data_IF_490221525017
#
_entry.id   IF_490221525017
#
_cell.length_a   1.000
_cell.length_b   1.000
_cell.length_c   1.000
_cell.angle_alpha   90.00
_cell.angle_beta   90.00
_cell.angle_gamma   90.00
#
_symmetry.space_group_name_H-M   'P 1'
#
loop_
_entity.id
_entity.type
_entity.pdbx_description
1 polymer ?
#
# COMPACT_ATOMS: atom_id res chain seq x y z
N UNK A 1 2.47 16.26 -1.62
CA UNK A 1 2.72 15.27 -2.99
C UNK A 1 2.38 14.25 -2.91
N UNK A 2 3.99 13.74 -2.26
CA UNK A 2 3.99 12.15 -1.86
C UNK A 2 3.19 11.91 -1.07
N UNK A 3 2.47 11.90 0.11
CA UNK A 3 1.35 11.45 0.65
C UNK A 3 0.34 10.96 -0.76
N UNK A 4 0.03 11.96 -1.41
CA UNK A 4 -1.43 11.58 -2.17
C UNK A 4 -1.15 10.17 -2.89
N UNK A 5 0.23 10.69 -3.44
CA UNK A 5 0.44 9.44 -4.50
C UNK A 5 0.78 7.83 -3.55
N UNK A 6 0.91 8.07 -2.10
CA UNK A 6 1.18 6.70 -1.35
C UNK A 6 -0.58 6.80 -1.35
N UNK A 7 -1.32 7.36 -0.88
CA UNK A 7 -2.80 6.93 -0.67
C UNK A 7 -3.08 6.33 -2.26
N UNK A 8 -2.83 6.91 -3.51
CA UNK A 8 -3.24 6.15 -4.84
C UNK A 8 -2.95 4.87 -4.61
N UNK A 9 -1.04 4.59 -4.33
CA UNK A 9 -0.74 3.06 -4.27
C UNK A 9 -1.68 2.20 -3.32
N UNK A 10 -1.80 2.97 -1.95
CA UNK A 10 -2.37 2.00 -1.13
C UNK A 10 -4.06 1.41 -1.47
N UNK A 11 -4.61 2.56 -2.18
CA UNK A 11 -6.07 1.95 -2.78
C UNK A 11 -5.96 0.91 -4.26
N UNK A 12 -5.11 1.08 -4.87
CA UNK A 12 -4.47 0.30 -5.76
C UNK A 12 -4.64 -0.77 -5.91
N UNK A 13 -3.36 -1.51 -4.17
CA UNK A 13 -2.92 -2.15 -3.86
C UNK A 13 -3.77 -2.76 -3.10
N UNK A 14 -4.89 -2.65 -2.13
CA UNK A 14 -5.85 -2.99 -1.67
C UNK A 14 -7.04 -3.62 -3.03
N UNK A 15 -7.08 -3.12 -3.98
CA UNK A 15 -8.12 -3.11 -5.09
C UNK A 15 -7.57 -4.32 -6.21
N UNK A 16 -6.47 -4.55 -6.19
CA UNK A 16 -5.47 -5.80 -6.78
C UNK A 16 -5.52 -7.11 -6.10
N UNK A 17 -5.11 -6.86 -4.71
CA UNK A 17 -5.09 -7.95 -3.76
C UNK A 17 -6.63 -8.55 -3.79
N UNK A 18 -7.86 -7.62 -3.68
CA UNK A 18 -9.16 -8.00 -3.55
C UNK A 18 -9.57 -8.93 -4.94
N UNK A 19 -8.72 -8.36 -6.10
CA UNK A 19 -9.17 -9.00 -7.35
C UNK A 19 -8.56 -10.07 -7.83
N UNK A 20 -7.58 -10.60 -6.69
CA UNK A 20 -6.37 -11.86 -7.14
C UNK A 20 -5.48 -11.72 -8.22
N UNK A 21 -5.20 -9.97 -8.17
CA UNK A 21 -3.69 -9.65 -9.21
C UNK A 21 -4.42 -9.34 -10.86
N UNK A 22 -5.65 -8.97 -10.94
CA UNK A 22 -6.00 -8.71 -11.83
C UNK A 22 -6.72 -6.89 -11.87
N UNK A 23 -5.98 -5.54 -11.88
CA UNK A 23 -6.33 -4.52 -12.43
C UNK A 23 -7.21 -4.51 -13.69
N UNK A 24 -8.23 -4.96 -13.49
CA UNK A 24 -9.51 -4.67 -14.94
C UNK A 24 -9.99 -3.17 -14.55
N UNK A 25 -10.05 -2.91 -15.81
CA UNK A 25 -10.71 -1.12 -15.68
C UNK A 25 -9.69 -0.35 -15.34
N UNK A 26 -8.25 0.01 -15.50
CA UNK A 26 -7.61 1.30 -15.35
C UNK A 26 -7.81 2.19 -15.52
N UNK A 27 -8.63 2.56 -17.05
CA UNK A 27 -9.06 3.64 -17.38
C UNK A 27 -10.10 3.91 -16.29
N UNK A 28 -11.22 3.32 -15.48
CA UNK A 28 -12.17 4.00 -15.11
C UNK A 28 -11.64 3.84 -13.79
N UNK A 29 -11.05 3.51 -13.08
CA UNK A 29 -10.13 3.23 -11.76
C UNK A 29 -9.47 4.78 -12.17
N UNK A 30 -8.86 5.22 -12.71
CA UNK A 30 -7.96 7.37 -13.40
C UNK A 30 -9.28 7.93 -13.37
N UNK A 31 -10.30 7.64 -13.73
CA UNK A 31 -11.65 8.70 -14.18
C UNK A 31 -12.09 8.86 -12.67
N UNK A 32 -12.38 7.36 -11.87
CA UNK A 32 -12.79 7.86 -10.40
C UNK A 32 -11.49 8.61 -9.55
N UNK A 33 -10.22 8.26 -9.34
CA UNK A 33 -8.93 9.24 -8.96
C UNK A 33 -9.57 10.84 -9.00
N UNK A 34 -9.47 10.76 -10.81
CA UNK A 34 -9.72 12.02 -11.31
C UNK A 34 -11.15 12.67 -10.56
N UNK A 35 -11.94 12.37 -10.58
CA UNK A 35 -13.55 12.66 -9.68
C UNK A 35 -13.03 13.28 -8.04
N UNK A 36 -12.19 12.46 -8.03
CA UNK A 36 -11.89 12.94 -6.27
C UNK A 36 -11.05 13.56 -6.26
N UNK A 37 -10.45 14.74 -7.13
CA UNK A 37 -9.30 15.63 -7.34
C UNK A 37 -7.78 15.25 -7.47
N UNK A 38 -7.64 13.72 -7.75
CA UNK A 38 -6.02 13.59 -8.28
C UNK A 38 -6.19 14.07 -9.35
N UNK A 39 -4.45 14.68 -9.32
CA UNK A 39 -3.57 15.07 -10.61
C UNK A 39 -3.44 13.32 -11.74
N UNK A 40 -3.32 14.17 -13.36
CA UNK A 40 -3.03 13.07 -14.03
C UNK A 40 -1.44 12.56 -13.39
N UNK A 41 -0.39 13.61 -13.09
CA UNK A 41 0.49 13.54 -12.58
C UNK A 41 0.62 12.26 -11.26
N UNK A 42 -0.29 12.46 -10.48
CA UNK A 42 -0.06 11.94 -9.21
C UNK A 42 -0.74 10.26 -9.83
N UNK A 43 -2.05 10.32 -10.40
CA UNK A 43 -1.55 8.98 -11.02
C UNK A 43 -1.22 7.79 -11.67
N UNK A 44 -0.27 8.59 -12.57
CA UNK A 44 0.60 8.45 -13.38
C UNK A 44 1.61 7.87 -12.53
N UNK A 45 1.98 8.73 -12.06
CA UNK A 45 3.32 8.03 -10.88
C UNK A 45 2.96 7.07 -9.84
N UNK A 46 1.68 6.78 -9.46
CA UNK A 46 1.46 5.56 -8.24
C UNK A 46 1.05 4.50 -9.69
N UNK A 47 0.86 5.02 -10.91
CA UNK A 47 0.65 3.66 -11.65
C UNK A 47 2.14 2.82 -12.18
N UNK A 48 2.44 3.64 -12.09
CA UNK A 48 4.46 3.21 -12.45
C UNK A 48 4.72 2.70 -11.68
N UNK A 49 4.42 3.10 -10.17
CA UNK A 49 5.64 2.53 -9.17
C UNK A 49 4.69 1.47 -8.85
N UNK A 50 3.25 1.07 -8.93
CA UNK A 50 2.59 -0.44 -9.08
C UNK A 50 3.26 -1.08 -9.94
N UNK A 51 3.09 -1.04 -11.56
CA UNK A 51 3.99 -1.74 -12.53
C UNK A 51 4.88 -2.10 -12.19
N UNK A 52 6.10 -1.58 -12.35
CA UNK A 52 7.37 -1.47 -11.47
C UNK A 52 7.23 -2.80 -10.24
N UNK A 53 6.60 -2.92 -9.68
CA UNK A 53 6.69 -3.56 -8.17
C UNK A 53 6.30 -4.79 -8.66
N UNK A 54 4.94 -4.85 -9.62
CA UNK A 54 4.17 -5.92 -10.23
C UNK A 54 5.54 -7.16 -11.32
N UNK A 55 6.11 -6.23 -12.14
CA UNK A 55 7.51 -6.69 -12.85
C UNK A 55 8.12 -7.33 -12.50
N UNK A 56 8.84 -6.86 -11.05
CA UNK A 56 9.87 -7.22 -10.34
C UNK A 56 9.63 -8.65 -9.87
N UNK A 57 8.61 -9.36 -10.34
CA UNK A 57 8.13 -10.85 -10.12
C UNK A 57 8.04 -11.11 -8.62
N UNK A 58 7.98 -10.35 -7.66
CA UNK A 58 7.12 -9.86 -6.55
C UNK A 58 5.51 -9.87 -6.82
N UNK A 59 5.56 -11.12 -6.88
CA UNK A 59 4.00 -11.52 -6.79
C UNK A 59 3.47 -11.02 -5.80
N UNK A 60 2.32 -10.16 -5.26
CA UNK A 60 1.80 -9.67 -3.92
C UNK A 60 1.35 -11.24 -3.64
N UNK A 61 2.16 -12.12 -3.48
CA UNK A 61 2.31 -12.92 -2.36
C UNK A 61 1.63 -12.11 -1.05
N UNK A 62 0.50 -11.99 -0.73
CA UNK A 62 0.28 -11.97 0.61
C UNK A 62 0.96 -12.57 1.63
N UNK A 63 2.03 -12.26 1.77
CA UNK A 63 2.91 -13.05 2.20
C UNK A 63 2.62 -13.77 3.12
N UNK A 64 2.74 -15.58 3.34
CA UNK A 64 2.65 -16.35 4.00
C UNK A 64 3.45 -16.32 5.16
N UNK A 65 3.33 -14.63 6.11
CA UNK A 65 3.98 -14.72 7.26
C UNK A 65 3.22 -14.86 8.18
N UNK A 66 3.27 -15.53 8.86
CA UNK A 66 2.87 -16.49 10.02
C UNK A 66 2.50 -15.73 11.24
N UNK A 67 3.36 -14.30 11.26
CA UNK A 67 3.39 -13.81 12.80
C UNK A 67 3.05 -12.05 12.62
N UNK A 68 2.14 -11.48 13.84
CA UNK A 68 1.68 -10.61 14.11
C UNK A 68 2.81 -10.00 14.98
N UNK A 69 3.05 -8.99 14.29
CA UNK A 69 3.94 -7.79 15.41
C UNK A 69 3.16 -7.34 16.66
N UNK A 70 3.47 -7.69 17.82
CA UNK A 70 3.06 -7.41 18.88
C UNK A 70 3.64 -5.61 19.48
N UNK A 71 3.38 -5.00 19.58
CA UNK A 71 4.21 -3.59 20.22
C UNK A 71 4.35 -4.09 21.61
N UNK A 72 5.61 -3.19 22.22
CA UNK A 72 6.35 -3.43 23.30
C UNK A 72 5.39 -2.13 24.20
N UNK A 73 5.49 -2.41 24.83
CA UNK A 73 4.67 -1.11 25.95
C UNK A 73 5.29 0.17 25.82
N UNK A 74 6.82 0.45 25.69
CA UNK A 74 7.39 1.70 25.14
C UNK A 74 7.03 2.00 23.72
N UNK A 75 7.05 1.56 22.93
CA UNK A 75 6.56 1.60 21.42
C UNK A 75 4.74 1.70 21.39
N UNK A 76 4.09 1.27 22.13
CA UNK A 76 2.81 1.94 22.29
C UNK A 76 2.43 2.84 22.90
N UNK A 77 3.31 3.71 23.52
CA UNK A 77 3.14 5.29 23.84
C UNK A 77 3.48 6.55 23.32
N UNK A 78 4.29 6.13 21.74
CA UNK A 78 5.00 7.11 20.78
C UNK A 78 3.92 6.76 19.72
N UNK A 79 3.43 5.06 19.43
CA UNK A 79 2.97 5.00 17.97
C UNK A 79 1.23 5.11 18.58
N UNK A 80 0.54 6.11 17.64
CA UNK A 80 -0.79 6.06 17.91
C UNK A 80 -1.54 4.93 17.13
N UNK A 81 -2.43 4.64 17.81
CA UNK A 81 -3.04 3.12 16.87
C UNK A 81 -3.62 3.26 15.77
N UNK A 82 -3.96 4.16 15.07
CA UNK A 82 -4.04 4.46 13.98
C UNK A 82 -2.66 4.45 12.90
N UNK A 83 -1.85 5.48 13.21
CA UNK A 83 -0.16 5.05 12.94
C UNK A 83 0.09 3.53 12.40
N UNK A 84 -0.21 2.49 13.55
CA UNK A 84 0.18 1.15 14.32
C UNK A 84 -0.70 0.23 12.60
N UNK A 85 -1.88 0.58 12.46
CA UNK A 85 -2.81 0.17 11.56
C UNK A 85 -2.56 0.32 10.36
N UNK A 86 -2.11 1.71 10.05
CA UNK A 86 -1.69 1.83 8.81
C UNK A 86 -0.38 1.10 8.50
N UNK A 87 0.67 0.77 8.95
CA UNK A 87 1.55 0.05 9.06
C UNK A 87 1.16 -1.67 8.97
N UNK A 88 0.20 -2.31 9.80
CA UNK A 88 -0.15 -3.23 9.98
C UNK A 88 -0.75 -3.64 7.82
N UNK A 89 -1.66 -2.26 7.59
CA UNK A 89 -2.51 -2.55 6.63
C UNK A 89 -1.27 -2.60 5.27
N UNK A 90 -0.12 -1.60 5.29
CA UNK A 90 0.67 -1.84 4.26
C UNK A 90 1.98 -3.07 4.49
N UNK A 91 2.01 -3.62 5.44
CA UNK A 91 2.38 -5.03 5.92
C UNK A 91 1.70 -6.15 4.87
N UNK A 92 0.59 -5.95 4.82
CA UNK A 92 -0.55 -7.05 5.04
C UNK A 92 -0.87 -7.18 3.31
N UNK A 93 -0.87 -5.85 2.89
CA UNK A 93 -0.03 -5.39 0.79
C UNK A 93 0.60 -5.94 0.68
N UNK A 94 1.45 -6.61 1.25
CA UNK A 94 3.31 -6.68 0.81
C UNK A 94 4.04 -5.11 0.39
N UNK A 95 3.47 -3.63 0.70
CA UNK A 95 3.84 -2.50 0.35
C UNK A 95 5.41 -2.27 0.95
N UNK A 96 5.70 -2.93 2.45
CA UNK A 96 6.32 -2.72 3.27
C UNK A 96 6.81 -4.30 3.60
N UNK A 97 8.57 -4.52 3.61
CA UNK A 97 9.17 -5.60 4.74
C UNK A 97 8.65 -5.22 5.88
N UNK A 98 9.03 -6.69 6.96
CA UNK A 98 9.36 -6.50 7.63
C UNK A 98 10.26 -5.57 8.72
N UNK A 99 11.64 -5.68 7.71
CA UNK A 99 13.00 -4.70 8.18
C UNK A 99 12.24 -2.99 8.44
N UNK A 100 11.62 -2.80 7.04
CA UNK A 100 10.98 -1.39 6.89
C UNK A 100 10.13 -0.94 7.63
N UNK A 101 9.11 -2.09 7.97
CA UNK A 101 7.86 -1.83 9.58
C UNK A 101 8.86 -1.43 10.78
N UNK A 102 9.96 -2.05 10.73
CA UNK A 102 10.76 -2.22 12.00
C UNK A 102 11.78 -1.16 12.04
N UNK A 103 11.88 -0.33 11.25
CA UNK A 103 12.83 0.64 10.85
C UNK A 103 12.04 1.98 11.44
N UNK A 104 10.57 2.04 11.45
CA UNK A 104 9.91 2.92 11.20
C UNK A 104 9.49 3.53 13.09
N UNK A 105 9.31 1.64 13.91
CA UNK A 105 8.87 1.82 15.05
C UNK A 105 10.12 1.85 15.93
#
# INVERSE_FOLDING_TARGET
>A
MHQRILEIVVFLADELNRRGGELKDIAKLSDDLRRQGYTENEISAALSWLFERLEEGRRWEGTTYSGVRVLHEVERRVLSPEAYGYLLQLRALGLITPGQMEATI
#
